data_IF_881978669004
#
_entry.id   IF_881978669004
#
_cell.length_a   1.000
_cell.length_b   1.000
_cell.length_c   1.000
_cell.angle_alpha   90.00
_cell.angle_beta   90.00
_cell.angle_gamma   90.00
#
_symmetry.space_group_name_H-M   'P 1'
#
loop_
_entity.id
_entity.type
_entity.pdbx_description
1 polymer ?
#
# COMPACT_ATOMS: atom_id res chain seq x y z
N UNK A 1 12.10 -21.83 10.71
CA UNK A 1 10.59 -21.96 10.89
C UNK A 1 9.87 -20.95 9.91
N UNK A 2 9.95 -19.61 10.68
CA UNK A 2 9.32 -18.54 9.72
C UNK A 2 10.09 -18.11 7.81
N UNK A 3 11.46 -18.16 7.86
CA UNK A 3 11.84 -18.10 6.47
C UNK A 3 11.06 -18.87 5.10
N UNK A 4 11.38 -20.66 6.06
CA UNK A 4 10.61 -21.48 5.26
C UNK A 4 9.26 -21.18 5.11
N UNK A 5 8.64 -20.87 5.61
CA UNK A 5 7.47 -20.46 5.49
C UNK A 5 6.78 -19.68 4.63
N UNK A 6 7.62 -17.90 4.80
CA UNK A 6 7.52 -17.39 3.08
C UNK A 6 7.98 -17.75 2.34
N UNK A 7 9.18 -19.20 2.46
CA UNK A 7 9.16 -19.57 0.91
C UNK A 7 10.66 -18.81 0.58
N UNK A 8 11.22 -17.99 1.42
CA UNK A 8 12.54 -17.84 1.34
C UNK A 8 14.02 -19.07 1.32
N UNK A 9 13.63 -19.55 2.37
CA UNK A 9 14.00 -20.84 2.55
C UNK A 9 13.64 -22.36 2.06
N UNK A 10 14.26 -23.21 1.00
CA UNK A 10 13.94 -24.73 0.98
C UNK A 10 13.99 -25.71 2.26
N UNK A 11 13.45 -26.49 2.28
CA UNK A 11 13.35 -27.67 3.40
C UNK A 11 14.28 -28.00 3.82
N UNK A 12 15.72 -28.12 2.79
CA UNK A 12 16.57 -28.14 3.20
C UNK A 12 17.50 -27.00 3.28
N UNK A 13 17.08 -26.40 3.82
CA UNK A 13 17.61 -24.43 4.56
C UNK A 13 18.38 -24.01 3.20
N UNK A 14 18.62 -24.00 2.53
CA UNK A 14 19.14 -23.23 0.94
C UNK A 14 18.34 -22.51 0.62
N UNK A 15 19.05 -20.98 -0.04
CA UNK A 15 18.36 -20.37 -0.17
C UNK A 15 17.53 -20.19 -1.68
N UNK A 16 16.39 -20.12 -1.43
CA UNK A 16 15.22 -19.63 -2.96
C UNK A 16 15.83 -18.53 -3.85
N UNK A 17 15.02 -19.07 -5.05
CA UNK A 17 15.54 -17.61 -5.99
C UNK A 17 14.38 -15.93 -5.28
N UNK A 18 13.36 -16.80 -4.33
CA UNK A 18 12.86 -15.68 -3.59
C UNK A 18 13.49 -15.00 -2.91
N UNK A 19 14.11 -15.82 -1.94
CA UNK A 19 14.99 -16.07 -0.45
C UNK A 19 15.92 -14.92 -1.21
N UNK A 20 16.54 -14.80 -2.40
CA UNK A 20 17.87 -14.13 -3.11
C UNK A 20 17.11 -12.91 -2.89
N UNK A 21 15.78 -12.41 -3.53
CA UNK A 21 15.46 -11.15 -3.63
C UNK A 21 15.32 -10.59 -2.42
N UNK A 22 14.99 -11.17 -1.10
CA UNK A 22 14.31 -11.01 -0.15
C UNK A 22 15.72 -10.45 0.75
N UNK A 23 16.61 -11.10 0.39
CA UNK A 23 17.95 -10.85 1.43
C UNK A 23 18.98 -9.42 0.90
N UNK A 24 18.35 -9.02 -0.37
CA UNK A 24 18.40 -7.44 -0.66
C UNK A 24 17.70 -6.19 -0.42
N UNK A 25 16.70 -6.59 0.55
CA UNK A 25 15.75 -5.69 0.81
C UNK A 25 15.88 -5.95 2.19
N UNK A 26 16.59 -4.55 3.05
CA UNK A 26 16.75 -4.55 4.88
C UNK A 26 15.24 -4.09 5.44
N UNK A 27 14.64 -4.69 5.07
CA UNK A 27 12.90 -4.81 5.57
C UNK A 27 12.55 -6.09 5.84
N UNK A 28 10.69 -5.86 6.96
CA UNK A 28 10.75 -7.02 7.42
C UNK A 28 10.84 -8.19 6.17
N UNK A 29 10.49 -8.98 6.12
CA UNK A 29 10.93 -10.33 4.75
C UNK A 29 9.09 -10.94 4.55
N UNK A 30 7.98 -10.42 5.29
CA UNK A 30 6.77 -9.99 4.69
C UNK A 30 6.76 -8.82 3.98
N UNK A 31 7.14 -7.98 4.40
CA UNK A 31 7.03 -6.75 3.30
C UNK A 31 7.63 -6.54 2.17
N UNK A 32 9.08 -6.94 2.30
CA UNK A 32 10.06 -7.50 1.26
C UNK A 32 9.43 -8.38 0.13
N UNK A 33 8.46 -9.46 0.91
CA UNK A 33 7.67 -10.44 -0.24
C UNK A 33 6.90 -9.73 -1.03
N UNK A 34 5.90 -8.81 -0.21
CA UNK A 34 4.77 -7.97 -0.60
C UNK A 34 4.96 -6.90 -1.99
N UNK A 35 6.52 -6.13 -1.66
CA UNK A 35 7.15 -5.55 -2.09
C UNK A 35 7.41 -6.37 -3.99
N UNK A 36 8.11 -7.42 -3.87
CA UNK A 36 8.59 -8.23 -4.70
C UNK A 36 7.35 -8.93 -5.44
N UNK A 37 6.52 -9.14 -5.00
CA UNK A 37 5.47 -9.57 -5.84
C UNK A 37 4.64 -8.51 -6.77
N UNK A 38 4.86 -7.34 -5.77
CA UNK A 38 3.58 -5.93 -6.81
C UNK A 38 4.45 -5.85 -7.76
N UNK A 39 6.08 -5.57 -7.86
CA UNK A 39 6.66 -5.55 -8.57
C UNK A 39 5.96 -6.41 -10.18
N UNK A 40 6.69 -7.80 -9.43
CA UNK A 40 6.45 -9.14 -10.64
C UNK A 40 4.65 -8.86 -10.74
N UNK A 41 3.33 -8.89 -10.04
CA UNK A 41 2.47 -9.01 -10.67
C UNK A 41 1.87 -7.63 -11.58
N UNK A 42 2.86 -6.65 -11.44
CA UNK A 42 2.46 -5.41 -12.14
C UNK A 42 1.33 -4.15 -11.55
N UNK A 43 0.91 -4.34 -10.14
CA UNK A 43 0.64 -3.73 -9.13
C UNK A 43 1.43 -2.94 -8.04
N UNK A 44 2.67 -2.14 -8.74
CA UNK A 44 3.74 -2.08 -7.28
C UNK A 44 3.05 -0.40 -6.53
N UNK A 45 2.19 0.48 -7.57
CA UNK A 45 1.90 1.51 -6.60
C UNK A 45 1.00 1.29 -5.37
N UNK A 46 0.04 0.47 -5.79
CA UNK A 46 -0.99 0.17 -4.37
C UNK A 46 -0.43 -0.79 -3.68
N UNK A 47 0.91 -1.54 -4.06
CA UNK A 47 1.29 -2.39 -2.87
C UNK A 47 2.49 -1.18 -1.79
N UNK A 48 3.28 -0.84 -2.82
CA UNK A 48 4.09 0.31 -1.83
C UNK A 48 3.20 0.92 -0.65
N UNK A 49 1.95 1.43 -0.86
CA UNK A 49 1.21 2.21 0.30
C UNK A 49 0.83 1.17 1.03
N UNK A 50 0.29 0.16 0.79
CA UNK A 50 -0.07 -1.00 1.87
C UNK A 50 1.06 -1.53 2.69
N UNK A 51 2.39 -1.69 1.94
CA UNK A 51 3.21 -2.03 2.54
C UNK A 51 3.97 -0.72 3.88
N UNK A 52 3.63 0.34 3.14
CA UNK A 52 4.04 1.39 4.16
C UNK A 52 3.28 1.49 5.29
N UNK A 53 1.70 1.52 5.26
CA UNK A 53 0.73 1.59 5.90
C UNK A 53 1.15 0.56 7.36
N UNK A 54 1.59 -0.77 6.65
CA UNK A 54 1.88 -1.94 7.80
C UNK A 54 3.06 -1.58 8.36
N UNK A 55 3.89 -0.59 8.08
CA UNK A 55 5.04 -0.77 8.68
C UNK A 55 5.05 0.91 9.20
N UNK A 56 4.49 0.84 9.25
CA UNK A 56 3.89 3.02 9.72
C UNK A 56 2.70 2.12 10.90
N UNK A 57 2.13 3.65 11.30
CA UNK A 57 1.15 3.87 11.93
C UNK A 57 -0.09 3.94 11.20
N UNK A 58 -1.28 3.33 11.39
CA UNK A 58 -2.61 4.05 10.89
C UNK A 58 -2.94 5.40 10.24
N UNK A 59 -3.06 5.02 8.95
CA UNK A 59 -4.05 6.47 8.54
C UNK A 59 -5.00 7.03 9.25
N UNK A 60 -5.89 6.08 9.96
CA UNK A 60 -6.68 6.80 10.08
C UNK A 60 -6.74 6.71 12.18
N UNK A 61 -7.24 7.81 12.42
CA UNK A 61 -8.17 8.15 14.16
C UNK A 61 -9.09 7.80 14.72
N UNK A 62 -9.23 6.93 15.88
CA UNK A 62 -10.45 7.06 16.34
C UNK A 62 -10.55 8.02 17.52
N UNK A 63 -10.65 9.44 17.68
CA UNK A 63 -10.84 10.05 18.60
C UNK A 63 -11.82 9.59 20.21
N UNK A 64 -11.88 9.35 21.23
CA UNK A 64 -12.58 9.36 21.94
C UNK A 64 -14.18 9.07 21.61
N UNK A 65 -14.29 10.77 22.03
CA UNK A 65 -15.56 11.25 21.66
C UNK A 65 -15.94 10.86 20.45
N UNK A 66 -16.06 10.52 19.18
CA UNK A 66 -15.96 10.40 18.25
C UNK A 66 -15.86 9.15 17.28
N UNK A 67 -15.64 7.88 18.13
CA UNK A 67 -15.19 6.73 17.67
C UNK A 67 -16.22 6.28 16.99
N UNK A 68 -17.27 6.64 17.17
CA UNK A 68 -18.44 5.37 16.09
C UNK A 68 -18.50 6.28 14.97
N UNK A 69 -18.83 8.04 14.73
CA UNK A 69 -18.43 8.65 13.46
C UNK A 69 -17.39 8.51 12.88
N UNK A 70 -16.11 8.00 13.47
CA UNK A 70 -14.67 7.96 12.72
C UNK A 70 -15.10 6.25 12.03
N UNK A 71 -15.14 5.34 12.66
CA UNK A 71 -15.40 4.26 12.48
C UNK A 71 -16.61 3.90 11.22
N UNK A 72 -17.86 4.74 11.40
CA UNK A 72 -18.82 4.70 10.00
C UNK A 72 -18.49 5.54 8.92
N UNK A 73 -17.68 6.33 9.01
CA UNK A 73 -16.90 7.04 8.19
C UNK A 73 -16.23 6.22 7.29
N UNK A 74 -15.14 5.94 7.88
CA UNK A 74 -14.26 4.91 7.71
C UNK A 74 -14.48 3.74 6.43
N UNK A 75 -15.67 3.42 7.16
CA UNK A 75 -16.20 1.90 6.11
C UNK A 75 -17.30 2.60 5.22
N UNK A 76 -18.11 3.37 5.70
CA UNK A 76 -19.05 3.98 4.17
C UNK A 76 -17.84 4.66 3.03
N UNK A 77 -16.93 5.26 2.90
CA UNK A 77 -16.03 6.16 2.14
C UNK A 77 -14.95 4.76 2.05
N UNK A 78 -14.34 3.84 2.81
CA UNK A 78 -13.31 3.32 2.58
C UNK A 78 -13.43 1.77 2.84
N UNK A 79 -14.16 1.76 3.45
CA UNK A 79 -14.53 0.15 3.73
C UNK A 79 -15.10 -0.86 2.33
N UNK A 80 -14.80 -0.51 0.97
CA UNK A 80 -15.30 -1.42 0.02
C UNK A 80 -14.58 -3.07 0.78
N UNK A 81 -14.72 -3.46 0.18
CA UNK A 81 -14.47 -4.58 -0.40
C UNK A 81 -13.95 -5.45 1.14
N UNK A 82 -14.72 -4.76 2.19
CA UNK A 82 -13.99 -5.73 3.79
C UNK A 82 -12.95 -6.15 3.81
N UNK A 83 -11.69 -5.11 3.61
CA UNK A 83 -9.94 -4.63 3.51
C UNK A 83 -9.83 -3.73 4.45
N UNK A 84 -8.90 -3.92 5.83
CA UNK A 84 -8.56 -2.86 6.29
C UNK A 84 -6.87 -1.84 5.28
N UNK A 85 -6.63 -2.97 4.86
CA UNK A 85 -5.58 -2.27 4.25
C UNK A 85 -5.82 -1.64 2.70
N UNK A 86 -7.07 -2.14 1.96
CA UNK A 86 -7.35 -1.68 1.11
C UNK A 86 -8.24 0.03 1.56
N UNK A 87 -9.14 -0.26 2.57
CA UNK A 87 -9.41 1.07 3.34
C UNK A 87 -8.19 2.10 3.46
N UNK A 88 -7.26 1.18 4.29
CA UNK A 88 -5.39 2.75 3.98
C UNK A 88 -5.59 3.08 2.65
N UNK A 89 -5.32 2.42 1.99
CA UNK A 89 -4.96 2.60 0.37
C UNK A 89 -5.59 3.79 -0.07
N UNK A 90 -6.87 3.60 0.12
CA UNK A 90 -8.05 4.67 -0.59
C UNK A 90 -7.91 6.11 0.47
N UNK A 91 -7.89 5.98 1.78
CA UNK A 91 -7.36 7.10 2.93
C UNK A 91 -6.28 7.87 1.92
N UNK A 92 -4.82 7.12 2.01
CA UNK A 92 -4.25 7.94 1.41
C UNK A 92 -4.42 8.14 0.19
N UNK A 93 -4.63 7.45 -0.78
CA UNK A 93 -5.10 8.25 -2.14
C UNK A 93 -5.86 9.53 -2.06
N UNK A 94 -6.82 9.42 -1.21
CA UNK A 94 -7.61 10.77 -1.07
C UNK A 94 -7.05 11.53 -0.68
N UNK A 95 -6.47 11.62 0.36
CA UNK A 95 -5.30 12.47 0.87
C UNK A 95 -4.41 13.14 0.12
N UNK A 96 -3.31 12.51 -0.70
CA UNK A 96 -2.84 12.93 -1.80
C UNK A 96 -3.47 13.35 -3.14
N UNK A 97 -4.40 13.14 -3.46
CA UNK A 97 -5.35 13.98 -4.49
C UNK A 97 -5.66 15.15 -3.71
N UNK A 98 -6.10 15.51 -2.80
CA UNK A 98 -6.50 17.19 -1.90
C UNK A 98 -5.17 17.75 -1.97
N UNK A 99 -3.80 16.75 -1.80
CA UNK A 99 -2.92 17.88 -1.86
C UNK A 99 -2.70 17.98 -3.38
N UNK A 100 -2.40 17.54 -4.26
CA UNK A 100 -2.56 18.57 -5.48
C UNK A 100 -3.80 18.75 -5.95
N UNK A 101 -4.70 18.98 -5.58
CA UNK A 101 -5.70 20.09 -6.15
C UNK A 101 -5.66 20.82 -5.28
N UNK A 102 -5.72 21.23 -4.09
CA UNK A 102 -5.70 22.53 -3.55
C UNK A 102 -4.09 22.28 -2.45
N UNK A 103 -3.54 21.79 -2.16
CA UNK A 103 -1.85 22.03 -1.66
C UNK A 103 -2.24 21.31 -0.59
N UNK A 104 -1.39 22.36 0.30
CA UNK A 104 -1.31 21.02 2.12
C UNK A 104 -2.21 22.07 3.07
N UNK A 105 -3.24 22.75 2.08
CA UNK A 105 -5.02 23.34 2.54
C UNK A 105 -5.28 22.06 2.57
N UNK A 106 -5.67 21.24 1.41
CA UNK A 106 -7.04 20.78 1.19
C UNK A 106 -6.67 18.91 1.58
N UNK A 107 -5.16 18.82 1.88
CA UNK A 107 -4.61 17.66 2.56
C UNK A 107 -5.10 18.14 4.22
N UNK A 108 -4.75 19.05 4.95
CA UNK A 108 -5.30 18.76 6.18
C UNK A 108 -6.98 19.28 6.36
N UNK A 109 -7.53 19.66 5.32
CA UNK A 109 -8.89 19.43 5.21
C UNK A 109 -9.38 18.04 4.88
N UNK A 110 -9.23 17.33 4.45
CA UNK A 110 -9.52 15.82 3.73
C UNK A 110 -9.15 14.85 5.49
N UNK A 111 -8.06 15.70 5.78
CA UNK A 111 -7.35 14.52 7.14
C UNK A 111 -7.99 14.94 8.35
N UNK A 112 -8.54 15.91 8.18
CA UNK A 112 -9.44 16.33 9.48
C UNK A 112 -10.62 16.12 9.45
N UNK A 113 -11.35 16.16 8.02
CA UNK A 113 -12.70 15.46 7.63
C UNK A 113 -13.07 14.34 8.01
N UNK A 114 -11.83 13.50 7.56
CA UNK A 114 -11.89 12.05 7.38
C UNK A 114 -11.49 11.00 8.66
N UNK A 115 -11.11 11.73 9.76
CA UNK A 115 -10.57 11.23 10.73
C UNK A 115 -9.24 10.49 10.56
N UNK A 116 -8.20 11.58 9.81
CA UNK A 116 -7.03 10.97 9.41
C UNK A 116 -5.88 11.57 9.60
N UNK A 117 -4.78 10.89 10.52
CA UNK A 117 -3.35 11.79 10.99
C UNK A 117 -2.67 12.32 9.72
N UNK A 118 -2.40 13.44 9.94
CA UNK A 118 -1.74 14.47 8.78
C UNK A 118 0.01 13.65 8.74
N UNK A 119 0.44 12.90 10.36
CA UNK A 119 1.58 12.80 10.74
C UNK A 119 1.60 10.99 10.08
N UNK A 120 0.72 10.43 9.99
CA UNK A 120 0.74 8.73 9.73
C UNK A 120 0.38 9.02 7.90
N UNK A 121 -0.12 10.12 7.46
CA UNK A 121 0.02 10.14 6.04
C UNK A 121 1.54 10.53 5.92
N UNK A 122 2.12 11.40 5.91
CA UNK A 122 3.30 11.55 6.01
C UNK A 122 4.51 10.30 5.66
N UNK A 123 4.25 9.89 7.00
CA UNK A 123 5.37 8.49 7.27
C UNK A 123 4.54 7.86 6.29
N UNK A 124 3.55 7.31 6.00
CA UNK A 124 3.43 6.31 5.07
C UNK A 124 3.75 7.12 3.34
N UNK A 125 3.84 7.94 3.31
CA UNK A 125 4.80 8.77 1.83
C UNK A 125 6.19 8.62 2.20
N UNK A 126 6.64 9.06 3.04
CA UNK A 126 8.07 8.39 3.27
C UNK A 126 8.69 7.58 3.13
N UNK A 127 7.79 6.14 3.82
CA UNK A 127 8.06 4.94 3.51
C UNK A 127 7.83 4.25 2.21
N UNK A 128 7.32 4.40 1.82
CA UNK A 128 6.75 4.45 -0.19
C UNK A 128 7.80 5.12 -0.65
N UNK A 129 8.04 5.96 -0.60
CA UNK A 129 9.54 6.46 -1.42
C UNK A 129 11.28 5.68 -1.15
N UNK A 130 10.92 5.27 0.30
CA UNK A 130 11.73 4.07 0.58
C UNK A 130 11.70 3.08 -0.13
N UNK A 131 10.55 2.94 0.47
CA UNK A 131 11.02 1.05 -0.12
C UNK A 131 10.53 0.75 -1.82
N UNK A 132 10.29 1.99 -2.54
CA UNK A 132 10.46 1.93 -3.81
C UNK A 132 11.81 2.49 -4.38
N UNK A 133 13.24 3.23 -3.38
CA UNK A 133 14.00 3.19 -3.78
C UNK A 133 15.05 1.58 -3.28
N UNK A 134 14.76 1.21 -2.68
CA UNK A 134 15.32 -0.23 -1.68
C UNK A 134 14.93 -1.16 -3.61
N UNK A 135 13.54 -1.09 -4.07
CA UNK A 135 13.20 -1.83 -5.00
C UNK A 135 14.28 -1.53 -6.38
N UNK A 136 14.29 -0.26 -6.99
CA UNK A 136 14.95 0.26 -7.55
C UNK A 136 16.79 -0.04 -7.57
N UNK A 137 16.98 -0.23 -6.32
CA UNK A 137 18.84 -0.21 -6.09
C UNK A 137 19.22 -1.85 -6.14
N UNK A 138 18.10 -2.40 -5.66
CA UNK A 138 18.07 -3.99 -5.81
C UNK A 138 17.65 -4.39 -7.38
N UNK A 139 17.38 -3.86 -8.43
CA UNK A 139 17.05 -3.73 -9.67
C UNK A 139 15.89 -4.98 -9.79
N UNK A 140 14.92 -4.59 -9.13
CA UNK A 140 13.72 -5.06 -9.56
C UNK A 140 12.69 -4.77 -10.02
N UNK A 141 13.02 -3.12 -9.94
CA UNK A 141 12.05 -1.92 -10.53
C UNK A 141 13.17 -1.51 -11.55
N UNK A 142 12.72 -1.00 -12.74
CA UNK A 142 13.12 0.17 -13.50
C UNK A 142 13.56 1.19 -12.58
N UNK A 143 14.85 2.02 -12.51
CA UNK A 143 15.14 3.17 -11.82
C UNK A 143 13.96 4.25 -12.87
N UNK A 144 13.40 4.93 -12.57
CA UNK A 144 12.48 5.98 -13.38
C UNK A 144 13.64 7.02 -13.84
N UNK A 145 14.08 7.10 -14.88
CA UNK A 145 14.97 7.81 -15.59
C UNK A 145 14.25 8.85 -16.39
N UNK A 146 14.21 9.79 -15.82
CA UNK A 146 13.44 11.38 -16.63
C UNK A 146 11.74 11.68 -15.68
N UNK A 147 11.91 11.73 -15.17
CA UNK A 147 10.84 13.43 -14.81
C UNK A 147 11.83 14.19 -15.30
N UNK A 148 12.65 14.60 -16.00
CA UNK A 148 12.86 15.75 -16.98
C UNK A 148 12.20 16.48 -17.35
N UNK A 149 11.65 17.77 -16.51
CA UNK A 149 11.03 19.14 -16.79
C UNK A 149 10.55 19.05 -18.12
N UNK A 150 9.46 18.51 -18.09
CA UNK A 150 8.28 19.03 -19.12
C UNK A 150 6.92 19.76 -18.08
N UNK A 151 7.41 21.09 -17.49
CA UNK A 151 6.20 22.12 -17.22
C UNK A 151 5.63 22.37 -18.82
N UNK A 152 4.40 21.36 -18.98
CA UNK A 152 3.73 21.71 -20.32
C UNK A 152 2.42 22.46 -19.52
N UNK A 153 2.18 24.25 -19.93
CA UNK A 153 0.91 24.70 -19.43
C UNK A 153 0.52 24.04 -19.93
N UNK A 154 -0.96 23.05 -20.05
CA UNK A 154 -2.22 22.97 -20.49
C UNK A 154 -3.19 22.36 -19.62
N UNK A 155 -4.18 22.72 -18.82
CA UNK A 155 -5.19 22.46 -18.40
C UNK A 155 -5.70 20.89 -18.41
N UNK A 156 -5.66 20.08 -17.10
CA UNK A 156 -7.12 19.04 -18.01
C UNK A 156 -6.49 18.11 -17.07
N UNK A 157 -7.36 17.45 -16.30
CA UNK A 157 -6.84 16.35 -15.09
C UNK A 157 -6.44 14.91 -15.59
N UNK A 158 -5.37 14.52 -14.62
CA UNK A 158 -5.15 13.25 -14.68
C UNK A 158 -3.72 13.47 -14.33
N UNK A 159 -2.81 12.29 -13.81
CA UNK A 159 -2.97 11.66 -12.54
C UNK A 159 -1.54 11.63 -11.61
N UNK A 160 -1.65 11.90 -11.02
CA UNK A 160 -0.41 11.16 -9.49
C UNK A 160 -0.70 9.71 -9.40
N UNK A 161 -2.07 9.38 -9.70
CA UNK A 161 -2.33 7.56 -9.56
C UNK A 161 -2.35 7.13 -10.95
N UNK A 162 -1.72 8.20 -11.89
CA UNK A 162 -2.07 7.17 -13.31
C UNK A 162 -1.19 5.98 -13.37
N UNK A 163 -1.38 4.42 -13.13
CA UNK A 163 -0.66 3.58 -13.38
C UNK A 163 0.47 4.10 -14.50
N UNK A 164 1.49 4.64 -14.24
CA UNK A 164 3.01 4.68 -14.85
C UNK A 164 3.08 4.12 -15.70
N UNK A 165 2.87 4.37 -17.08
CA UNK A 165 2.73 3.59 -17.97
C UNK A 165 3.56 2.51 -18.17
N UNK A 166 4.46 2.68 -17.71
CA UNK A 166 5.80 1.89 -16.74
C UNK A 166 4.37 0.02 -17.07
N UNK A 167 5.42 -0.97 -17.39
CA UNK A 167 5.06 -2.25 -17.30
C UNK A 167 4.73 -2.55 -15.52
N UNK A 168 4.93 -1.60 -14.74
CA UNK A 168 4.60 -2.07 -13.26
C UNK A 168 3.81 -1.80 -12.32
N UNK A 169 3.05 -0.71 -13.38
CA UNK A 169 1.62 -0.53 -12.36
C UNK A 169 0.17 -0.89 -13.75
N UNK A 170 0.65 -1.86 -14.71
CA UNK A 170 -0.52 -2.47 -15.08
C UNK A 170 -1.64 -3.12 -14.55
N UNK A 171 -1.30 -3.26 -13.71
CA UNK A 171 -2.67 -4.14 -13.02
C UNK A 171 -2.94 -3.22 -11.63
N UNK A 172 -2.79 -2.36 -11.26
CA UNK A 172 -2.32 -1.44 -10.02
C UNK A 172 -4.09 -0.94 -9.98
N UNK A 173 -5.33 -0.99 -10.78
CA UNK A 173 -6.83 -0.90 -10.19
C UNK A 173 -7.41 -2.66 -9.77
N UNK A 174 -6.65 -3.60 -9.95
CA UNK A 174 -7.10 -4.77 -10.31
C UNK A 174 -7.04 -5.52 -8.35
N UNK A 175 -8.09 -4.67 -8.26
CA UNK A 175 -8.03 -5.08 -5.99
C UNK A 175 -7.99 -7.17 -5.86
N UNK A 176 -8.52 -7.86 -6.83
CA UNK A 176 -8.45 -8.68 -6.65
C UNK A 176 -7.38 -9.40 -6.24
N UNK A 177 -5.80 -8.77 -7.52
CA UNK A 177 -4.56 -9.02 -7.48
C UNK A 177 -4.09 -8.38 -6.37
N UNK A 178 -3.90 -7.29 -6.13
CA UNK A 178 -4.01 -6.31 -5.42
C UNK A 178 -3.85 -6.96 -3.66
N UNK A 179 -5.06 -7.90 -3.59
CA UNK A 179 -5.61 -8.49 -2.35
C UNK A 179 -4.49 -10.39 -2.46
N UNK A 180 -4.41 -10.57 -4.00
CA UNK A 180 -3.63 -11.96 -3.81
C UNK A 180 -1.85 -11.51 -3.09
N UNK A 181 -1.65 -10.55 -3.73
CA UNK A 181 -0.07 -10.15 -3.06
C UNK A 181 -0.22 -9.63 -1.75
N UNK A 182 -1.07 -9.04 -0.93
CA UNK A 182 -1.28 -9.00 0.22
C UNK A 182 -1.49 -10.49 1.23
N UNK A 183 -2.38 -11.38 0.89
CA UNK A 183 -1.99 -12.79 1.09
C UNK A 183 -0.68 -13.22 0.70
N UNK A 184 -0.16 -13.00 -0.30
CA UNK A 184 1.18 -13.70 -0.55
C UNK A 184 2.76 -13.38 0.53
N UNK A 185 2.09 -11.66 1.05
CA UNK A 185 3.11 -11.50 2.24
C UNK A 185 2.64 -11.39 3.64
N UNK A 186 1.21 -11.43 3.59
CA UNK A 186 0.30 -12.39 5.19
C UNK A 186 0.01 -13.93 5.77
N UNK A 187 0.48 -14.20 4.65
CA UNK A 187 0.02 -16.04 4.61
C UNK A 187 1.58 -16.43 5.71
N UNK A 188 1.40 -16.82 6.96
CA UNK A 188 0.39 -18.00 7.08
C UNK A 188 -1.19 -17.10 8.45
N UNK A 189 -1.04 -16.04 8.23
CA UNK A 189 -1.69 -15.14 9.29
C UNK A 189 -3.29 -15.50 8.62
N UNK A 190 -3.49 -16.37 8.60
CA UNK A 190 -4.98 -16.58 8.00
C UNK A 190 -6.32 -17.33 9.27
N UNK A 191 -7.10 -16.49 9.25
CA UNK A 191 -8.76 -17.05 10.20
C UNK A 191 -9.82 -17.14 9.06
N UNK A 192 -10.39 -18.19 9.35
CA UNK A 192 -11.52 -18.64 8.75
C UNK A 192 -13.10 -17.91 9.76
N UNK A 193 -13.78 -16.94 8.65
CA UNK A 193 -14.86 -16.68 9.46
C UNK A 193 -16.01 -17.79 9.86
N UNK A 194 -16.18 -17.94 10.89
CA UNK A 194 -17.51 -18.58 11.34
C UNK A 194 -18.82 -18.09 10.31
N UNK A 195 -19.79 -18.61 9.67
CA UNK A 195 -21.35 -18.14 9.68
C UNK A 195 -21.80 -17.26 10.84
N UNK A 196 -21.94 -16.57 10.98
CA UNK A 196 -23.04 -15.65 11.80
C UNK A 196 -24.36 -16.46 12.12
N UNK A 197 -24.19 -17.07 12.94
CA UNK A 197 -25.56 -17.92 13.49
C UNK A 197 -26.74 -16.86 12.79
N UNK A 198 -28.05 -16.67 12.13
CA UNK A 198 -29.11 -16.13 11.97
C UNK A 198 -29.56 -16.06 13.23
N UNK A 199 -30.48 -14.88 14.12
CA UNK A 199 -31.21 -15.09 14.92
C UNK A 199 -32.39 -15.52 13.97
N UNK A 200 -33.25 -16.39 14.12
CA UNK A 200 -34.19 -17.12 13.88
C UNK A 200 -35.68 -16.29 14.67
#
# INVERSE_FOLDING_TARGET
>A
AELTTLGALSAEQSLTPLGSHLALLPVDPRIGKMLVFGALMGCLEPVLTIAAAMSTRSPFVSPLDKRDEADALRKKVYGTEQSDLLASLRGFDAWQRAREEAGWAGAREIARDHFMSMRSMESIEQARRQFRTLLEDARLVARNRDHGSRKGKGGGASHALAADASPQNRNADNAKLVKAVIVAGLYPNVARAEPSAQPG
#
